data_IF_297055066585
#
_entry.id   IF_297055066585
#
_cell.length_a   1.000
_cell.length_b   1.000
_cell.length_c   1.000
_cell.angle_alpha   90.00
_cell.angle_beta   90.00
_cell.angle_gamma   90.00
#
_symmetry.space_group_name_H-M   'P 1'
#
loop_
_entity.id
_entity.type
_entity.pdbx_description
1 polymer ?
#
# COMPACT_ATOMS: atom_id res chain seq x y z
N UNK A 1 48.40 -48.58 -32.36
CA UNK A 1 47.55 -48.38 -31.13
C UNK A 1 47.29 -46.58 -30.54
N UNK A 2 46.00 -46.49 -30.60
CA UNK A 2 45.08 -45.35 -29.55
C UNK A 2 45.23 -45.73 -28.69
N UNK A 3 45.33 -44.68 -28.05
CA UNK A 3 44.98 -44.09 -26.55
C UNK A 3 43.61 -43.57 -26.54
N UNK A 4 42.63 -44.26 -25.79
CA UNK A 4 41.89 -43.70 -25.26
C UNK A 4 41.36 -42.69 -24.47
N UNK A 5 40.58 -41.33 -24.13
CA UNK A 5 40.96 -40.03 -23.22
C UNK A 5 39.63 -40.69 -22.62
N UNK A 6 39.34 -40.83 -21.17
CA UNK A 6 38.92 -40.47 -20.39
C UNK A 6 37.79 -39.33 -20.09
N UNK A 7 36.59 -39.02 -20.30
CA UNK A 7 35.77 -37.83 -20.23
C UNK A 7 36.19 -37.68 -18.43
N UNK A 8 36.37 -36.56 -17.79
CA UNK A 8 36.11 -36.32 -16.75
C UNK A 8 35.21 -35.31 -16.68
N UNK A 9 33.75 -35.85 -16.16
CA UNK A 9 32.39 -34.95 -15.38
C UNK A 9 32.37 -34.55 -14.11
N UNK A 10 32.63 -33.12 -14.25
CA UNK A 10 32.30 -32.39 -13.02
C UNK A 10 31.37 -32.59 -11.67
N UNK A 11 31.62 -32.30 -10.80
CA UNK A 11 30.46 -33.17 -9.86
C UNK A 11 29.46 -31.80 -10.11
N UNK A 12 28.39 -32.46 -9.80
CA UNK A 12 26.83 -31.47 -9.85
C UNK A 12 27.38 -30.76 -8.05
N UNK A 13 27.43 -29.18 -8.49
CA UNK A 13 27.16 -28.09 -7.51
C UNK A 13 25.49 -28.88 -6.64
N UNK A 14 25.32 -29.59 -5.25
CA UNK A 14 24.36 -29.81 -4.54
C UNK A 14 24.27 -28.29 -4.02
N UNK A 15 23.40 -27.92 -4.12
CA UNK A 15 22.58 -26.42 -3.65
C UNK A 15 21.82 -26.78 -2.83
N UNK A 16 22.56 -26.41 -1.00
CA UNK A 16 22.09 -26.56 -0.11
C UNK A 16 20.97 -25.29 -0.10
N UNK A 17 20.01 -25.72 0.05
CA UNK A 17 18.62 -24.99 -0.07
C UNK A 17 18.38 -24.74 1.62
N UNK A 18 18.72 -23.29 1.67
CA UNK A 18 18.54 -22.47 3.42
C UNK A 18 17.12 -22.69 3.12
N UNK A 19 16.49 -23.13 4.39
CA UNK A 19 15.08 -22.55 4.12
C UNK A 19 14.91 -21.28 3.58
N UNK A 20 13.87 -20.76 3.11
CA UNK A 20 13.32 -19.67 2.85
C UNK A 20 12.53 -19.28 4.01
N UNK A 21 12.69 -18.20 4.87
CA UNK A 21 11.78 -17.53 6.38
C UNK A 21 10.73 -17.78 5.46
N UNK A 22 9.54 -17.64 6.52
CA UNK A 22 8.43 -18.13 6.47
C UNK A 22 7.55 -16.46 6.45
N UNK A 23 7.47 -16.27 4.87
CA UNK A 23 6.90 -14.88 4.33
C UNK A 23 5.20 -15.01 5.07
N UNK A 24 4.96 -15.45 5.99
CA UNK A 24 3.16 -15.78 6.40
C UNK A 24 3.20 -14.61 7.40
N UNK A 25 4.22 -14.38 8.48
CA UNK A 25 4.04 -13.26 9.08
C UNK A 25 4.40 -12.02 8.54
N UNK A 26 3.08 -10.80 8.01
CA UNK A 26 3.11 -9.53 7.55
C UNK A 26 4.10 -8.99 8.57
N UNK A 27 5.29 -8.64 8.36
CA UNK A 27 5.66 -7.85 9.31
C UNK A 27 5.00 -6.00 9.58
N UNK A 28 4.36 -5.40 10.11
CA UNK A 28 3.99 -3.97 10.19
C UNK A 28 5.60 -3.77 10.12
N UNK A 29 5.58 -2.79 9.06
CA UNK A 29 6.80 -2.10 8.82
C UNK A 29 7.32 -1.47 9.91
N UNK A 30 8.82 -2.00 10.30
CA UNK A 30 9.62 -1.18 11.35
C UNK A 30 9.33 -0.58 12.27
N UNK A 31 8.98 0.69 11.30
CA UNK A 31 8.25 2.45 11.97
C UNK A 31 7.42 2.01 13.09
N UNK A 32 6.02 1.06 12.51
CA UNK A 32 5.16 0.83 13.05
C UNK A 32 4.91 0.45 14.45
N UNK A 33 5.78 -0.64 14.18
CA UNK A 33 6.65 -1.47 15.48
C UNK A 33 6.64 -0.44 16.90
N UNK A 34 7.99 0.44 16.16
CA UNK A 34 8.86 0.97 17.25
C UNK A 34 7.34 2.48 17.75
N UNK A 35 6.92 2.83 16.90
CA UNK A 35 6.10 3.85 18.00
C UNK A 35 4.58 2.98 18.78
N UNK A 36 4.84 1.63 18.39
CA UNK A 36 3.34 1.44 19.37
C UNK A 36 3.96 0.39 20.95
N UNK A 37 5.34 0.98 21.16
CA UNK A 37 6.13 0.87 22.24
C UNK A 37 6.02 2.45 23.33
N UNK A 38 6.11 3.70 22.18
CA UNK A 38 5.74 4.98 22.43
C UNK A 38 4.04 5.33 23.20
N UNK A 39 3.67 4.49 22.75
CA UNK A 39 1.91 4.57 23.33
C UNK A 39 1.56 5.24 22.36
N UNK A 40 0.07 5.79 22.71
CA UNK A 40 -0.36 7.25 21.94
C UNK A 40 -0.12 8.40 22.39
N UNK A 41 0.75 9.14 21.70
CA UNK A 41 1.15 10.92 21.93
C UNK A 41 -0.13 11.26 21.72
N UNK A 42 -0.23 12.55 22.37
CA UNK A 42 -1.01 13.54 22.43
C UNK A 42 -0.77 13.94 20.74
N UNK A 43 -1.81 14.38 19.99
CA UNK A 43 -1.90 14.73 18.68
C UNK A 43 -1.52 13.87 17.53
N UNK A 44 -1.51 12.66 17.49
CA UNK A 44 -1.58 11.26 16.92
C UNK A 44 -2.45 10.83 16.42
N UNK A 45 -3.08 10.77 14.91
CA UNK A 45 -4.04 10.02 14.16
C UNK A 45 -4.33 8.82 13.84
N UNK A 46 -4.68 7.78 12.97
CA UNK A 46 -4.47 6.73 13.07
C UNK A 46 -5.47 6.28 11.95
N UNK A 47 -5.70 6.15 10.75
CA UNK A 47 -6.41 6.30 9.66
C UNK A 47 -6.52 4.47 9.31
N UNK A 48 -7.56 3.80 9.41
CA UNK A 48 -8.03 2.40 8.81
C UNK A 48 -8.06 2.44 7.25
N UNK A 49 -7.41 2.07 6.59
CA UNK A 49 -8.13 1.51 4.89
C UNK A 49 -8.71 0.46 4.43
N UNK A 50 -9.91 0.61 4.91
CA UNK A 50 -10.44 -1.11 4.30
C UNK A 50 -10.67 -1.06 2.85
N UNK A 51 -10.25 -2.15 1.86
CA UNK A 51 -10.30 -2.31 0.79
C UNK A 51 -11.02 -3.51 0.63
N UNK A 52 -12.89 -3.35 0.83
CA UNK A 52 -13.15 -5.07 0.22
C UNK A 52 -13.54 -5.47 -1.07
N UNK A 53 -13.00 -5.03 -2.22
CA UNK A 53 -12.47 -5.84 -3.16
C UNK A 53 -11.01 -6.14 -3.61
N UNK A 54 -10.26 -6.06 -2.25
CA UNK A 54 -8.59 -6.90 -1.80
C UNK A 54 -9.03 -8.11 -1.35
N UNK A 55 -8.39 -9.26 -1.52
CA UNK A 55 -8.24 -10.28 -0.46
C UNK A 55 -7.66 -9.75 0.87
N UNK A 56 -8.83 -10.64 1.92
CA UNK A 56 -8.65 -10.58 2.94
C UNK A 56 -7.32 -9.85 3.97
N UNK A 57 -6.23 -10.95 3.12
CA UNK A 57 -4.49 -10.68 3.43
C UNK A 57 -3.95 -9.32 3.60
N UNK A 58 -4.14 -9.05 2.61
CA UNK A 58 -4.43 -7.41 1.97
C UNK A 58 -4.73 -6.27 1.79
N UNK A 59 -6.71 -5.95 2.33
CA UNK A 59 -7.26 -5.69 2.41
C UNK A 59 -7.35 -4.32 3.57
N UNK A 60 -6.91 -4.61 4.31
CA UNK A 60 -6.30 -3.75 5.67
C UNK A 60 -4.81 -2.90 5.87
N UNK A 61 -4.92 -1.70 5.55
CA UNK A 61 -3.73 -0.50 5.43
C UNK A 61 -3.84 0.55 6.54
N UNK A 62 -2.88 0.67 7.37
CA UNK A 62 -3.33 1.81 8.43
C UNK A 62 -2.10 2.67 7.82
N UNK A 63 -2.43 4.11 8.14
CA UNK A 63 -1.74 5.40 8.28
C UNK A 63 -1.82 5.93 9.50
N UNK A 64 -0.39 6.08 10.23
CA UNK A 64 0.23 6.52 11.25
C UNK A 64 0.43 7.74 11.37
N UNK A 65 -0.38 9.03 11.80
CA UNK A 65 0.35 10.45 11.29
C UNK A 65 0.29 11.00 12.47
N UNK A 66 1.78 11.60 13.04
CA UNK A 66 2.54 12.21 13.66
C UNK A 66 3.28 13.07 13.37
N UNK A 67 3.05 13.97 14.22
CA UNK A 67 4.32 15.66 14.41
C UNK A 67 5.15 15.27 13.20
N UNK A 68 5.13 15.84 12.08
CA UNK A 68 6.23 15.77 10.78
C UNK A 68 6.46 14.49 10.72
N UNK A 69 5.84 13.57 10.69
CA UNK A 69 6.51 11.92 10.33
C UNK A 69 4.82 11.44 9.71
N UNK A 70 5.23 10.23 8.58
CA UNK A 70 3.52 9.14 8.50
C UNK A 70 4.32 8.50 7.93
N UNK A 71 3.67 7.13 8.96
CA UNK A 71 3.81 5.90 9.03
C UNK A 71 2.92 5.41 8.04
N UNK A 72 3.18 4.02 6.82
CA UNK A 72 2.00 3.14 6.23
C UNK A 72 2.21 1.68 6.91
N UNK A 73 1.40 1.18 7.23
CA UNK A 73 1.75 -0.19 7.47
C UNK A 73 0.33 -1.12 6.93
N UNK A 74 0.63 -2.40 7.28
CA UNK A 74 -0.29 -3.43 6.30
C UNK A 74 -0.16 -4.73 7.32
N UNK A 75 -0.25 -3.62 8.64
CA UNK A 75 -0.04 -5.24 9.44
C UNK A 75 -0.89 -4.33 10.56
N UNK A 76 -1.90 -4.71 11.15
CA UNK A 76 -2.62 -3.42 12.32
C UNK A 76 -1.46 -3.31 13.72
N UNK A 77 -1.60 -2.07 13.52
CA UNK A 77 -0.33 -1.63 14.37
C UNK A 77 -0.62 -1.92 16.11
N UNK A 78 -2.03 -2.32 16.16
CA UNK A 78 -2.70 -2.18 17.17
C UNK A 78 -2.72 -0.70 18.25
N UNK A 79 -3.08 0.36 17.25
CA UNK A 79 -3.83 1.68 17.56
C UNK A 79 -4.60 1.62 17.67
N UNK A 80 -5.43 2.90 18.43
CA UNK A 80 -7.09 3.40 18.60
C UNK A 80 -7.09 3.95 17.24
N UNK A 81 -7.73 3.27 16.47
CA UNK A 81 -8.28 4.06 14.73
C UNK A 81 -9.43 5.04 15.14
N UNK A 82 -8.56 6.48 14.93
CA UNK A 82 -9.70 7.64 14.75
C UNK A 82 -10.46 7.82 13.47
N UNK A 83 -9.75 6.72 12.71
CA UNK A 83 -10.83 6.78 10.93
C UNK A 83 -10.83 5.62 10.71
N UNK A 84 -12.14 5.26 10.04
CA UNK A 84 -11.74 3.68 8.66
C UNK A 84 -11.99 4.70 7.43
N UNK A 85 -11.52 4.52 6.67
CA UNK A 85 -11.99 4.67 5.29
C UNK A 85 -12.46 3.08 4.31
N UNK A 86 -13.22 3.16 3.72
CA UNK A 86 -13.71 2.13 3.23
C UNK A 86 -14.17 2.09 1.77
N UNK A 87 -13.54 1.65 0.38
CA UNK A 87 -13.12 1.74 -1.12
C UNK A 87 -12.80 1.03 -1.43
N UNK A 88 -13.21 0.80 -3.05
CA UNK A 88 -12.27 -0.16 -4.14
C UNK A 88 -10.97 0.59 -3.54
N UNK A 89 -10.31 -0.19 -4.07
CA UNK A 89 -8.31 -0.33 -3.97
C UNK A 89 -8.30 1.17 -5.28
N UNK A 90 -9.30 0.67 -6.62
CA UNK A 90 -8.87 0.92 -7.70
C UNK A 90 -9.63 2.93 -7.53
N UNK A 91 -10.28 2.93 -7.01
CA UNK A 91 -11.84 4.46 -6.60
C UNK A 91 -10.38 5.05 -5.59
N UNK A 92 -9.71 4.47 -4.28
CA UNK A 92 -8.65 4.73 -3.68
C UNK A 92 -6.89 5.52 -4.29
N UNK A 93 -7.23 4.51 -5.33
CA UNK A 93 -5.82 4.84 -6.74
C UNK A 93 -6.21 6.40 -7.44
N UNK A 94 -7.81 6.23 -7.49
CA UNK A 94 -8.28 7.82 -8.35
C UNK A 94 -8.16 8.79 -7.70
N UNK A 95 -8.56 8.48 -6.14
CA UNK A 95 -8.50 9.53 -5.55
C UNK A 95 -6.77 10.03 -5.19
N UNK A 96 -6.08 9.32 -4.97
CA UNK A 96 -4.71 9.56 -4.68
C UNK A 96 -4.26 10.63 -5.61
N UNK A 97 -4.26 10.03 -6.98
CA UNK A 97 -3.75 10.68 -8.20
C UNK A 97 -4.87 11.54 -8.65
N UNK A 98 -5.63 12.11 -7.91
CA UNK A 98 -6.66 13.71 -8.34
C UNK A 98 -7.37 12.74 -9.54
N UNK A 99 -7.51 11.94 -9.70
CA UNK A 99 -8.79 11.18 -10.92
C UNK A 99 -9.85 11.54 -9.97
N UNK A 100 -10.10 11.48 -8.98
CA UNK A 100 -11.83 11.35 -8.56
C UNK A 100 -11.66 12.37 -7.38
N UNK A 101 -11.98 13.32 -7.31
CA UNK A 101 -12.09 14.66 -5.63
C UNK A 101 -12.68 12.97 -4.75
N UNK A 102 -12.51 13.52 -3.59
CA UNK A 102 -12.80 13.47 -2.56
C UNK A 102 -14.33 13.15 -2.13
N UNK A 103 -14.78 14.35 -2.73
CA UNK A 103 -16.84 14.68 -2.49
C UNK A 103 -17.05 13.98 -3.17
N UNK A 104 -16.47 13.65 -4.31
CA UNK A 104 -17.46 13.42 -5.73
C UNK A 104 -17.50 11.80 -4.94
N UNK A 105 -16.53 11.06 -4.32
CA UNK A 105 -16.59 9.70 -3.99
C UNK A 105 -17.33 9.29 -2.82
N UNK A 106 -17.75 10.40 -1.65
CA UNK A 106 -18.28 10.14 -0.65
C UNK A 106 -19.93 10.52 -1.21
N UNK A 107 -20.10 11.25 -2.32
CA UNK A 107 -21.36 11.87 -2.79
C UNK A 107 -22.28 10.18 -3.70
N UNK A 108 -21.09 9.46 -4.09
CA UNK A 108 -21.33 8.49 -5.25
C UNK A 108 -21.55 7.37 -4.14
N UNK A 109 -21.06 7.23 -3.10
CA UNK A 109 -20.44 5.95 -2.23
C UNK A 109 -19.86 5.09 -2.90
N UNK A 110 -18.68 5.77 -3.67
CA UNK A 110 -17.59 4.87 -3.38
C UNK A 110 -16.30 4.99 -2.47
N UNK A 111 -16.76 5.87 -1.63
CA UNK A 111 -16.02 5.90 -0.48
C UNK A 111 -16.81 6.21 0.75
N UNK A 112 -16.70 5.28 1.99
CA UNK A 112 -17.10 6.02 2.88
C UNK A 112 -16.20 5.78 4.49
N UNK A 113 -16.44 7.16 5.08
CA UNK A 113 -15.59 7.67 6.24
C UNK A 113 -16.39 7.41 7.15
N UNK A 114 -16.12 6.27 8.19
CA UNK A 114 -16.71 6.24 10.01
C UNK A 114 -15.52 6.78 10.37
N UNK A 115 -15.80 8.00 11.55
CA UNK A 115 -15.21 8.29 12.57
C UNK A 115 -15.99 10.08 13.16
N UNK A 116 -15.25 10.37 13.85
CA UNK A 116 -15.69 11.67 14.26
C UNK A 116 -15.54 12.90 13.29
N UNK A 117 -16.37 13.41 13.31
CA UNK A 117 -17.24 14.62 12.16
C UNK A 117 -15.64 15.70 11.84
N UNK A 118 -14.94 15.95 12.76
CA UNK A 118 -13.87 17.29 12.85
C UNK A 118 -12.57 16.03 11.96
N UNK A 119 -12.12 14.74 12.19
CA UNK A 119 -11.41 14.26 11.92
C UNK A 119 -11.82 13.45 10.17
N UNK A 120 -12.81 13.39 10.06
CA UNK A 120 -13.51 12.98 8.22
C UNK A 120 -13.65 14.23 7.57
N UNK A 121 -13.64 15.51 8.72
CA UNK A 121 -13.82 16.81 7.16
C UNK A 121 -12.21 17.39 7.02
N UNK A 122 -11.05 16.80 8.31
CA UNK A 122 -9.79 17.07 7.99
C UNK A 122 -8.91 15.99 7.09
N UNK A 123 -9.54 14.75 7.25
CA UNK A 123 -8.55 13.80 6.60
C UNK A 123 -8.39 13.62 5.03
N UNK A 124 -9.26 14.47 4.21
CA UNK A 124 -9.40 14.93 2.89
C UNK A 124 -7.64 15.84 2.32
N UNK A 125 -7.16 16.93 3.35
CA UNK A 125 -6.03 17.50 3.74
C UNK A 125 -5.11 16.98 3.89
N UNK A 126 -5.10 15.89 4.67
CA UNK A 126 -3.79 15.22 4.62
C UNK A 126 -3.09 14.56 3.28
N UNK A 127 -4.51 14.25 2.32
CA UNK A 127 -4.11 13.51 1.10
C UNK A 127 -4.20 14.20 0.28
N UNK A 128 -4.10 16.23 0.73
CA UNK A 128 -3.44 17.56 -0.43
C UNK A 128 -2.64 16.71 -1.58
N UNK A 129 -3.39 17.16 -2.71
CA UNK A 129 -2.43 15.93 -4.10
C UNK A 129 -1.31 16.58 -3.58
N UNK A 130 0.12 15.40 -4.10
CA UNK A 130 0.90 15.72 -4.31
C UNK A 130 1.19 16.62 -5.54
N UNK A 131 2.20 17.31 -5.09
CA UNK A 131 2.41 18.45 -6.48
C UNK A 131 2.15 18.38 -7.77
N UNK A 132 2.64 17.30 -7.98
CA UNK A 132 2.60 16.36 -9.14
C UNK A 132 1.23 15.72 -10.01
N UNK A 133 0.25 15.99 -9.17
CA UNK A 133 -1.13 15.58 -9.08
C UNK A 133 -2.00 16.18 -10.55
N UNK A 134 -1.26 17.86 -10.30
CA UNK A 134 -1.56 19.11 -10.92
C UNK A 134 -1.13 19.13 -12.57
N UNK A 135 -0.14 17.98 -12.54
CA UNK A 135 0.69 17.81 -13.55
C UNK A 135 -0.30 17.05 -14.57
N UNK A 136 -0.73 17.78 -16.16
CA UNK A 136 -1.66 16.84 -17.06
C UNK A 136 -0.57 15.50 -17.35
N UNK A 137 -1.54 14.58 -16.90
CA UNK A 137 -1.41 13.13 -17.80
C UNK A 137 -0.75 13.36 -19.38
N UNK A 138 0.35 12.90 -19.82
CA UNK A 138 0.46 12.64 -21.09
C UNK A 138 -0.38 11.74 -21.35
N UNK A 139 -1.05 12.28 -22.60
CA UNK A 139 -2.01 11.47 -23.34
C UNK A 139 -1.21 10.13 -23.88
N UNK A 140 -1.61 9.02 -23.77
CA UNK A 140 -0.94 8.00 -24.16
C UNK A 140 -1.65 8.12 -25.93
N UNK A 141 -0.69 8.14 -26.95
CA UNK A 141 -1.35 8.48 -28.17
C UNK A 141 -2.07 6.58 -28.58
N UNK A 142 -3.12 6.24 -28.87
CA UNK A 142 -4.47 5.25 -29.10
C UNK A 142 -3.45 5.63 -30.74
N UNK A 143 -2.78 3.77 -30.49
CA UNK A 143 -2.50 3.49 -32.08
C UNK A 143 -3.69 3.40 -32.59
N UNK A 144 -4.05 3.45 -33.31
CA UNK A 144 -5.09 3.99 -34.55
C UNK A 144 -5.01 2.14 -35.27
N UNK A 145 -5.85 1.58 -36.19
CA UNK A 145 -5.60 0.53 -36.99
C UNK A 145 -4.86 0.79 -37.64
N UNK A 146 -3.62 -0.07 -37.48
CA UNK A 146 -2.97 -0.23 -39.20
C UNK A 146 -3.60 -0.26 -40.61
N UNK A 147 -3.69 0.71 -41.36
CA UNK A 147 -4.14 0.24 -42.23
C UNK A 147 -3.24 -0.94 -43.53
N UNK A 148 -3.70 -1.41 -43.64
CA UNK A 148 -2.68 -2.74 -44.78
C UNK A 148 -3.23 -2.18 -46.27
#
# INVERSE_FOLDING_TARGET
MPVQATSIEPPRREVDHEPVPDRRRPRASHACTRKKEAGRARGWTVSDFAFPDVPARSRHWWLVLTPGNADVCDTDPGFEVSVTVTADLRDMVRIWRGDLHWQDALRSGALDLQGPETVRRTLPTWFALSPFATIPRPAIPVRGPSVG
#
